data_IF_267909962229
#
_entry.id   IF_267909962229
#
_cell.length_a   1.000
_cell.length_b   1.000
_cell.length_c   1.000
_cell.angle_alpha   90.00
_cell.angle_beta   90.00
_cell.angle_gamma   90.00
#
_symmetry.space_group_name_H-M   'P 1'
#
loop_
_entity.id
_entity.type
_entity.pdbx_description
1 polymer ?
#
# COMPACT_ATOMS: atom_id res chain seq x y z
N UNK A 1 2.26 17.33 -27.29
CA UNK A 1 3.82 17.76 -26.49
C UNK A 1 3.54 17.99 -24.92
N UNK A 2 3.66 16.79 -24.34
CA UNK A 2 4.10 16.58 -23.04
C UNK A 2 5.16 15.65 -23.43
N UNK A 3 6.39 16.09 -22.63
CA UNK A 3 7.52 16.27 -22.54
C UNK A 3 8.16 15.51 -21.21
N UNK A 4 8.91 14.47 -21.28
CA UNK A 4 9.37 14.23 -19.65
C UNK A 4 9.34 13.61 -18.40
N UNK A 5 9.64 12.12 -18.70
CA UNK A 5 10.33 11.79 -17.21
C UNK A 5 11.36 10.56 -17.92
N UNK A 6 12.60 11.19 -18.16
CA UNK A 6 13.75 9.87 -17.58
C UNK A 6 13.93 9.54 -16.76
N UNK A 7 13.07 9.00 -16.27
CA UNK A 7 12.91 8.05 -15.06
C UNK A 7 14.00 6.70 -14.86
N UNK A 8 15.15 7.19 -14.82
CA UNK A 8 16.40 6.48 -13.97
C UNK A 8 16.21 4.53 -14.58
N UNK A 9 17.04 4.41 -15.45
CA UNK A 9 17.36 3.21 -15.28
C UNK A 9 18.46 2.77 -14.31
N UNK A 10 18.22 2.09 -13.32
CA UNK A 10 19.17 1.89 -12.13
C UNK A 10 18.47 0.37 -11.58
N UNK A 11 18.64 -0.62 -11.81
CA UNK A 11 18.17 -1.90 -11.56
C UNK A 11 16.58 -2.83 -11.33
N UNK A 12 16.31 -3.05 -13.00
CA UNK A 12 15.06 -3.81 -12.69
C UNK A 12 14.06 -4.46 -11.03
N UNK A 13 13.57 -3.60 -11.41
CA UNK A 13 12.83 -2.91 -10.06
C UNK A 13 11.57 -4.42 -10.31
N UNK A 14 11.47 -5.34 -9.32
CA UNK A 14 9.91 -6.03 -9.66
C UNK A 14 9.03 -6.04 -10.03
N UNK A 15 8.51 -4.81 -9.35
CA UNK A 15 7.58 -4.20 -8.99
C UNK A 15 6.63 -3.22 -10.73
N UNK A 16 8.42 -2.58 -11.65
CA UNK A 16 8.35 -2.53 -12.81
C UNK A 16 7.93 -3.50 -13.71
N UNK A 17 8.48 -4.55 -13.44
CA UNK A 17 8.70 -5.90 -14.45
C UNK A 17 7.04 -6.49 -14.49
N UNK A 18 6.23 -6.62 -12.75
CA UNK A 18 4.99 -7.17 -12.95
C UNK A 18 4.01 -5.47 -13.60
N UNK A 19 4.56 -4.52 -13.61
CA UNK A 19 3.68 -3.28 -13.98
C UNK A 19 2.82 -2.89 -12.88
N UNK A 20 3.00 -3.67 -11.66
CA UNK A 20 2.22 -3.12 -10.08
C UNK A 20 2.92 -1.47 -9.96
N UNK A 21 2.47 -1.39 -8.97
CA UNK A 21 2.70 -0.23 -7.85
C UNK A 21 2.96 -0.69 -6.87
N UNK A 22 4.30 0.02 -6.12
CA UNK A 22 4.63 -0.82 -4.87
C UNK A 22 3.52 -0.63 -3.62
N UNK A 23 3.26 0.04 -3.62
CA UNK A 23 1.88 -0.14 -2.79
C UNK A 23 0.76 -1.60 -3.35
N UNK A 24 0.73 -1.89 -4.19
CA UNK A 24 -0.02 -3.13 -4.48
C UNK A 24 -0.35 -4.18 -3.54
N UNK A 25 -1.59 -4.63 -3.51
CA UNK A 25 -1.81 -5.95 -2.88
C UNK A 25 -1.31 -7.19 -3.53
N UNK A 26 -1.19 -8.24 -2.33
CA UNK A 26 -0.82 -9.74 -3.10
C UNK A 26 -1.54 -10.09 -3.95
N UNK A 27 -3.13 -10.04 -3.99
CA UNK A 27 -4.03 -10.06 -5.12
C UNK A 27 -3.67 -9.76 -6.58
N UNK A 28 -3.54 -8.29 -6.42
CA UNK A 28 -3.07 -6.90 -8.00
C UNK A 28 -1.82 -8.07 -8.17
N UNK A 29 -0.68 -8.21 -7.69
CA UNK A 29 0.61 -9.00 -7.84
C UNK A 29 0.39 -9.97 -8.42
N UNK A 30 -1.09 -10.95 -8.44
CA UNK A 30 -1.13 -12.31 -8.45
C UNK A 30 -1.86 -12.01 -9.84
N UNK A 31 -2.63 -11.30 -10.14
CA UNK A 31 -3.60 -11.04 -11.73
C UNK A 31 -2.81 -9.91 -12.56
N UNK A 32 -1.98 -9.50 -11.89
CA UNK A 32 -0.41 -8.80 -12.89
C UNK A 32 0.06 -10.21 -13.53
N UNK A 33 0.59 -11.13 -12.60
CA UNK A 33 1.75 -12.16 -13.08
C UNK A 33 0.82 -13.00 -13.87
N UNK A 34 -0.28 -13.32 -13.40
CA UNK A 34 -1.11 -13.98 -14.42
C UNK A 34 -1.44 -13.77 -15.99
N UNK A 35 -1.52 -12.12 -16.06
CA UNK A 35 -1.96 -11.36 -17.07
C UNK A 35 -0.70 -11.49 -18.32
N UNK A 36 0.64 -11.15 -17.51
CA UNK A 36 1.63 -10.91 -18.19
C UNK A 36 2.38 -12.75 -18.37
N UNK A 37 1.97 -13.71 -17.91
CA UNK A 37 2.28 -15.44 -18.29
C UNK A 37 1.09 -15.30 -19.20
N UNK A 38 -0.33 -15.44 -19.07
CA UNK A 38 -1.09 -15.56 -20.65
C UNK A 38 -0.72 -14.81 -22.06
N UNK A 39 0.11 -13.29 -21.65
CA UNK A 39 1.02 -12.73 -23.21
C UNK A 39 2.27 -13.31 -23.55
N UNK A 40 3.11 -14.00 -22.31
CA UNK A 40 4.30 -14.56 -23.19
C UNK A 40 3.64 -16.16 -23.25
N UNK A 41 2.86 -16.82 -23.45
CA UNK A 41 2.27 -18.00 -23.35
C UNK A 41 3.12 -18.11 -25.23
N UNK A 42 3.33 -19.76 -24.87
CA UNK A 42 4.16 -19.86 -26.39
C UNK A 42 3.20 -20.40 -26.78
N UNK A 43 2.08 -20.83 -26.67
CA UNK A 43 1.11 -20.96 -28.10
C UNK A 43 1.13 -19.62 -28.97
N UNK A 44 1.16 -18.23 -28.89
CA UNK A 44 1.24 -17.29 -29.37
C UNK A 44 2.51 -17.04 -29.74
N UNK A 45 3.46 -17.55 -29.14
CA UNK A 45 4.81 -16.83 -29.40
C UNK A 45 6.06 -17.45 -29.32
N UNK A 46 5.66 -18.54 -30.24
CA UNK A 46 6.96 -19.34 -30.65
C UNK A 46 8.13 -18.40 -30.95
N UNK A 47 9.18 -19.43 -29.98
CA UNK A 47 10.59 -19.11 -30.56
C UNK A 47 11.13 -17.68 -30.34
N UNK A 48 10.53 -16.77 -29.77
CA UNK A 48 11.19 -15.15 -29.27
C UNK A 48 12.21 -15.49 -27.85
N UNK A 49 13.91 -15.25 -27.93
CA UNK A 49 14.12 -15.83 -26.61
C UNK A 49 14.10 -14.79 -25.69
N UNK A 50 13.36 -13.25 -26.43
CA UNK A 50 12.78 -12.07 -25.34
C UNK A 50 11.88 -12.98 -24.59
N UNK A 51 10.92 -13.16 -24.96
CA UNK A 51 9.50 -13.67 -24.58
C UNK A 51 10.34 -14.96 -23.20
N UNK A 52 11.31 -15.65 -23.28
CA UNK A 52 11.36 -16.55 -22.38
C UNK A 52 12.29 -16.21 -21.25
N UNK A 53 13.26 -14.87 -22.29
CA UNK A 53 13.36 -14.15 -20.88
C UNK A 53 12.77 -13.22 -19.93
N UNK A 54 12.02 -12.44 -19.93
CA UNK A 54 11.00 -11.73 -19.84
C UNK A 54 9.78 -12.69 -18.72
N UNK A 55 9.63 -14.16 -19.19
CA UNK A 55 8.91 -14.48 -17.93
C UNK A 55 9.69 -14.78 -16.91
N UNK A 56 10.97 -15.25 -17.42
CA UNK A 56 11.94 -15.55 -16.16
C UNK A 56 12.42 -14.11 -15.19
N UNK A 57 11.86 -12.90 -15.82
CA UNK A 57 12.34 -12.01 -14.96
C UNK A 57 11.04 -12.01 -14.31
N UNK A 58 9.31 -11.90 -15.12
CA UNK A 58 8.26 -12.07 -14.63
C UNK A 58 7.80 -13.02 -12.96
N UNK A 59 8.68 -14.04 -13.10
CA UNK A 59 8.60 -15.32 -12.26
C UNK A 59 9.20 -15.15 -11.05
N UNK A 60 10.60 -14.25 -11.39
CA UNK A 60 11.26 -14.38 -10.18
C UNK A 60 10.74 -12.82 -9.72
N UNK A 61 10.25 -12.11 -10.13
CA UNK A 61 9.47 -10.78 -9.61
C UNK A 61 8.33 -11.52 -8.57
N UNK A 62 7.64 -12.02 -9.40
CA UNK A 62 6.43 -12.97 -8.56
C UNK A 62 6.66 -13.33 -7.14
N UNK A 63 8.04 -14.54 -7.38
CA UNK A 63 8.54 -15.57 -6.46
C UNK A 63 9.24 -13.92 -5.10
N UNK A 64 9.59 -13.11 -5.38
CA UNK A 64 9.95 -12.28 -4.32
C UNK A 64 8.92 -10.97 -3.89
N UNK A 65 7.87 -10.89 -4.88
CA UNK A 65 6.59 -9.94 -4.24
C UNK A 65 5.86 -10.44 -3.33
N UNK A 66 5.58 -11.69 -4.09
CA UNK A 66 3.97 -12.73 -3.32
C UNK A 66 4.66 -13.34 -1.60
N UNK A 67 6.20 -13.59 -1.37
CA UNK A 67 6.27 -13.82 -0.10
C UNK A 67 6.26 -12.74 0.57
N UNK A 68 6.04 -12.87 2.05
CA UNK A 68 5.86 -11.16 2.82
C UNK A 68 7.58 -10.76 3.38
N UNK A 69 8.26 -11.77 3.46
CA UNK A 69 9.72 -11.42 4.13
C UNK A 69 10.83 -11.35 3.38
N UNK A 70 10.87 -11.75 1.75
CA UNK A 70 11.44 -11.23 0.87
C UNK A 70 11.39 -10.10 0.23
N UNK A 71 10.06 -9.41 0.05
CA UNK A 71 9.47 -8.47 0.00
C UNK A 71 9.59 -7.21 0.66
N UNK A 72 10.00 -7.76 2.07
CA UNK A 72 10.46 -6.49 3.10
C UNK A 72 12.06 -6.22 3.12
N UNK A 73 12.26 -8.00 2.66
CA UNK A 73 14.09 -7.79 2.61
C UNK A 73 14.19 -6.20 1.10
N UNK A 74 13.27 -6.66 0.19
CA UNK A 74 13.68 -5.91 -1.01
C UNK A 74 12.86 -4.42 -0.64
N UNK A 75 12.11 -4.13 0.02
CA UNK A 75 11.44 -2.80 0.16
C UNK A 75 11.78 -1.73 1.36
N UNK A 76 12.66 -2.60 1.99
CA UNK A 76 13.55 -2.34 3.47
C UNK A 76 14.89 -0.84 2.53
N UNK A 77 15.85 -1.47 1.63
CA UNK A 77 16.73 -0.69 1.55
C UNK A 77 16.55 0.24 0.09
N UNK A 78 15.36 0.18 -0.53
CA UNK A 78 14.62 0.97 -1.25
C UNK A 78 13.83 1.77 -1.05
N UNK A 79 13.71 1.72 0.11
CA UNK A 79 11.94 2.73 0.96
C UNK A 79 11.09 2.44 0.82
N UNK A 80 10.35 1.28 -0.26
CA UNK A 80 9.18 1.21 -0.40
C UNK A 80 8.24 0.65 0.83
N UNK A 81 9.02 0.23 1.82
CA UNK A 81 7.98 0.27 2.67
C UNK A 81 7.76 0.86 3.89
N UNK A 82 7.72 2.08 3.59
CA UNK A 82 7.52 3.34 4.36
C UNK A 82 5.85 3.64 3.96
N UNK A 83 4.97 2.77 4.68
CA UNK A 83 3.55 3.48 4.27
C UNK A 83 3.60 4.70 5.45
N UNK A 84 3.25 5.95 4.57
CA UNK A 84 3.38 6.83 5.66
C UNK A 84 1.74 6.36 6.34
N UNK A 85 1.54 7.54 7.28
CA UNK A 85 -0.23 7.66 7.85
C UNK A 85 -0.88 8.02 7.29
N UNK A 86 -2.02 7.68 7.13
CA UNK A 86 -3.27 8.34 6.47
C UNK A 86 -3.50 9.48 6.68
N UNK A 87 -3.21 9.76 8.60
CA UNK A 87 -3.80 11.16 9.01
C UNK A 87 -2.85 11.75 9.77
N UNK A 88 -2.68 13.39 9.69
CA UNK A 88 -1.34 13.66 9.99
C UNK A 88 -1.56 14.26 11.70
N UNK A 89 -0.83 14.76 12.68
CA UNK A 89 -1.07 15.59 13.87
C UNK A 89 -2.38 16.80 13.74
N UNK A 90 -3.58 16.85 14.21
CA UNK A 90 -4.19 17.72 13.37
C UNK A 90 -5.29 17.43 12.64
N UNK A 91 -5.28 16.56 12.35
CA UNK A 91 -6.50 16.21 11.32
C UNK A 91 -7.38 15.70 11.58
N UNK A 92 -8.76 16.40 11.35
CA UNK A 92 -9.92 15.99 11.19
C UNK A 92 -10.18 14.58 11.04
N UNK A 93 -10.64 13.74 12.14
CA UNK A 93 -11.29 12.36 11.37
C UNK A 93 -12.74 11.94 12.10
N UNK A 94 -13.35 11.18 11.40
CA UNK A 94 -14.39 10.91 11.88
C UNK A 94 -14.60 9.47 12.25
N UNK A 95 -15.02 8.88 13.26
CA UNK A 95 -14.83 7.70 13.73
C UNK A 95 -16.22 7.10 13.07
N UNK A 96 -15.81 6.01 12.31
CA UNK A 96 -16.85 5.14 11.18
C UNK A 96 -17.44 5.13 12.14
N UNK A 97 -18.93 4.76 11.65
CA UNK A 97 -20.12 4.51 12.34
C UNK A 97 -20.08 2.85 12.86
N UNK A 98 -19.81 1.96 11.61
CA UNK A 98 -19.36 0.53 11.85
C UNK A 98 -18.64 0.41 12.94
N UNK A 99 -17.89 1.31 13.29
CA UNK A 99 -16.76 0.95 14.53
C UNK A 99 -17.73 0.60 15.84
N UNK A 100 -17.25 -0.78 16.46
CA UNK A 100 -17.76 -0.82 17.91
C UNK A 100 -16.96 0.11 18.98
N UNK A 101 -16.50 1.07 18.49
CA UNK A 101 -16.33 2.03 19.47
C UNK A 101 -17.24 2.79 19.60
N UNK A 102 -17.36 3.65 21.30
CA UNK A 102 -18.40 4.00 22.07
C UNK A 102 -18.47 5.19 21.38
N UNK A 103 -17.74 5.84 20.77
CA UNK A 103 -17.78 7.11 19.89
C UNK A 103 -17.74 7.23 18.36
N UNK A 104 -18.78 5.80 17.81
CA UNK A 104 -19.07 5.95 16.79
C UNK A 104 -20.10 7.17 16.82
N UNK A 105 -19.79 7.56 15.18
CA UNK A 105 -19.61 8.77 14.28
C UNK A 105 -19.74 9.97 15.04
N UNK A 106 -18.91 10.18 15.89
CA UNK A 106 -18.17 11.25 16.31
C UNK A 106 -17.40 11.62 15.42
N UNK A 107 -16.92 13.28 15.97
CA UNK A 107 -16.18 13.73 14.81
C UNK A 107 -14.44 13.77 16.17
N UNK A 108 -12.94 13.79 15.65
CA UNK A 108 -12.27 13.72 16.59
C UNK A 108 -11.06 14.61 15.63
N UNK A 109 -10.06 15.00 16.62
CA UNK A 109 -8.58 15.69 16.17
C UNK A 109 -7.51 14.68 16.31
N UNK A 110 -6.69 14.50 15.29
CA UNK A 110 -5.87 13.17 15.83
C UNK A 110 -4.73 13.92 16.51
N UNK A 111 -4.69 13.99 17.57
CA UNK A 111 -4.02 14.34 19.01
C UNK A 111 -2.24 14.11 18.76
N UNK A 112 -1.92 13.16 18.65
CA UNK A 112 -0.77 12.76 18.54
C UNK A 112 -0.18 11.98 17.10
N UNK A 113 0.83 11.95 16.90
CA UNK A 113 1.72 11.04 16.23
C UNK A 113 0.95 9.73 16.02
N UNK A 114 0.51 9.31 14.74
CA UNK A 114 0.57 7.78 14.64
C UNK A 114 1.32 7.22 15.06
N UNK A 115 1.24 5.63 16.57
CA UNK A 115 2.05 4.56 16.19
C UNK A 115 2.07 3.90 15.42
N UNK A 116 3.55 3.65 14.85
CA UNK A 116 2.94 2.84 14.15
C UNK A 116 3.47 1.23 14.83
N UNK A 117 2.82 0.42 14.34
CA UNK A 117 2.93 -1.06 15.09
C UNK A 117 2.86 -1.94 14.16
N UNK A 118 3.51 -3.22 14.04
CA UNK A 118 3.58 -4.40 13.39
C UNK A 118 3.46 -4.07 11.81
N UNK A 119 1.71 -4.06 11.81
CA UNK A 119 1.09 -4.47 10.68
C UNK A 119 -0.03 -2.07 10.50
N UNK A 120 -0.08 -1.98 11.67
CA UNK A 120 -1.36 -0.87 11.53
C UNK A 120 -0.71 0.68 11.98
N UNK A 121 -1.33 1.83 11.56
CA UNK A 121 -1.16 2.95 12.51
C UNK A 121 -2.25 3.00 13.07
N UNK A 122 -2.12 3.12 14.10
CA UNK A 122 -2.80 3.50 15.63
C UNK A 122 -3.08 5.15 15.72
N UNK A 123 -4.08 5.68 15.69
CA UNK A 123 -4.12 7.35 15.75
C UNK A 123 -5.05 7.83 17.18
N UNK A 124 -3.92 8.60 18.11
CA UNK A 124 -4.95 9.29 19.30
C UNK A 124 -5.75 10.15 18.81
N UNK A 125 -6.76 10.12 18.74
CA UNK A 125 -8.54 11.17 18.44
C UNK A 125 -8.32 11.44 20.09
N UNK A 126 -8.65 12.87 20.13
CA UNK A 126 -9.09 13.64 21.07
C UNK A 126 -10.47 13.59 20.23
N UNK A 127 -11.59 13.64 21.21
CA UNK A 127 -12.96 13.61 21.07
C UNK A 127 -13.73 14.75 21.98
N UNK A 128 -14.64 15.88 21.15
CA UNK A 128 -15.03 16.27 22.29
C UNK A 128 -16.72 16.96 22.50
N UNK A 129 -16.87 15.79 23.41
CA UNK A 129 -18.07 15.40 23.44
C UNK A 129 -18.99 16.02 24.96
N UNK A 130 -20.20 16.64 24.89
CA UNK A 130 -20.47 17.23 25.90
C UNK A 130 -19.83 18.20 27.22
N UNK A 131 -18.74 18.74 26.66
CA UNK A 131 -18.10 19.21 27.68
C UNK A 131 -16.79 18.63 28.09
N UNK A 132 -16.53 17.30 27.84
CA UNK A 132 -15.59 16.63 28.24
C UNK A 132 -14.62 16.20 26.81
N UNK A 133 -13.31 16.71 27.24
CA UNK A 133 -12.20 15.86 26.10
C UNK A 133 -11.96 14.58 26.55
N UNK A 134 -11.90 13.64 25.26
CA UNK A 134 -11.54 11.93 25.77
C UNK A 134 -10.76 11.91 24.62
N UNK A 135 -9.37 11.54 24.71
CA UNK A 135 -8.33 11.23 23.93
C UNK A 135 -8.50 9.30 23.82
N UNK A 136 -8.47 8.97 22.90
CA UNK A 136 -8.89 7.59 22.57
C UNK A 136 -7.54 7.16 21.62
N UNK A 137 -7.47 5.93 21.18
CA UNK A 137 -6.74 5.08 20.70
C UNK A 137 -7.63 4.20 19.55
N UNK A 138 -7.84 5.04 18.00
CA UNK A 138 -8.29 4.23 17.15
C UNK A 138 -7.39 3.71 16.28
N UNK A 139 -7.49 2.55 15.34
CA UNK A 139 -7.27 1.57 14.58
C UNK A 139 -7.56 2.62 13.25
N UNK A 140 -6.46 2.53 12.02
CA UNK A 140 -6.68 3.53 10.64
C UNK A 140 -8.21 3.31 10.34
N UNK A 141 -8.50 2.28 9.98
CA UNK A 141 -9.74 1.64 9.35
C UNK A 141 -11.08 2.13 10.06
N UNK A 142 -10.91 2.73 11.18
CA UNK A 142 -12.31 2.73 12.41
C UNK A 142 -12.17 4.09 12.21
N UNK A 143 -11.13 4.91 11.25
CA UNK A 143 -11.45 6.53 10.81
C UNK A 143 -11.34 7.16 9.73
N UNK A 144 -12.21 7.33 9.35
CA UNK A 144 -12.65 8.08 7.83
C UNK A 144 -12.48 9.84 7.90
N UNK A 145 -12.19 9.90 6.69
CA UNK A 145 -12.21 11.40 6.67
C UNK A 145 -13.37 11.93 6.55
N UNK A 146 -13.82 12.87 7.41
CA UNK A 146 -15.22 13.71 7.26
C UNK A 146 -15.50 14.30 5.64
N UNK A 147 -16.29 14.19 4.96
CA UNK A 147 -16.67 14.81 3.91
C UNK A 147 -16.84 16.32 4.08
N UNK A 148 -16.99 17.14 3.43
CA UNK A 148 -16.56 18.82 3.77
C UNK A 148 -17.82 18.90 3.16
#
# INVERSE_FOLDING_TARGET
>A
MELLTCGRQTGRDYYEILGVAPNASTEEIKRAYHRMAFQCHPDRHQETEEAHKKMQEINEAYAVLTDPTKRREYDVPRGYGIRVPKFKRGSKVRINVNSPSSYRGYIGFVDKEPVKDAFRFWYMVRIESRGLTTVRRFAEEELEKPED
#
